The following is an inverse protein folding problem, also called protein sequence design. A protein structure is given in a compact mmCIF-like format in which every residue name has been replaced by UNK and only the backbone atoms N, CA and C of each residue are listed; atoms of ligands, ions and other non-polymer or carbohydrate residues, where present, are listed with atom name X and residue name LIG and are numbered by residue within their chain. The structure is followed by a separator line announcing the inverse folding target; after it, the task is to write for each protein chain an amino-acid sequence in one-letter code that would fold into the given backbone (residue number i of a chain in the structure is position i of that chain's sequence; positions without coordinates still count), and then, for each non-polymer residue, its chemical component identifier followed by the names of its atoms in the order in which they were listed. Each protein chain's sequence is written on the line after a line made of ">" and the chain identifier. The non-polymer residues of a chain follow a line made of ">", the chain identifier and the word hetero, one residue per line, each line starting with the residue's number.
data_IF_202406595051
#
_entry.id   IF_202406595051
#
_cell.length_a   1.000
_cell.length_b   1.000
_cell.length_c   1.000
_cell.angle_alpha   90.00
_cell.angle_beta   90.00
_cell.angle_gamma   90.00
#
_symmetry.space_group_name_H-M   'P 1'
#
loop_
_entity.id
_entity.type
_entity.pdbx_description
1 polymer ?
#
# COMPACT_ATOMS: atom_id res chain seq x y z
N UNK A 1 -4.79 9.77 -48.52
CA UNK A 1 -3.38 9.26 -48.13
C UNK A 1 -3.20 8.98 -47.30
N UNK A 2 -3.64 9.55 -45.88
CA UNK A 2 -3.39 9.33 -44.54
C UNK A 2 -3.86 7.55 -43.79
N UNK A 3 -5.33 7.46 -43.93
CA UNK A 3 -5.36 5.88 -43.76
C UNK A 3 -4.60 5.01 -44.04
N UNK A 4 -3.90 4.65 -45.34
CA UNK A 4 -3.42 3.62 -46.02
C UNK A 4 -1.74 3.51 -45.14
N UNK A 5 -1.57 4.63 -44.85
CA UNK A 5 0.09 4.66 -43.72
C UNK A 5 0.08 4.36 -42.16
N UNK A 6 -1.37 4.50 -41.70
CA UNK A 6 -1.25 4.20 -40.30
C UNK A 6 -1.88 2.40 -40.63
N UNK A 7 -2.46 1.99 -40.67
CA UNK A 7 -3.06 0.64 -41.10
C UNK A 7 -1.02 -0.39 -41.13
N UNK A 8 -0.52 0.09 -42.14
CA UNK A 8 0.65 0.19 -42.51
C UNK A 8 1.33 -0.17 -41.14
N UNK A 9 1.54 1.02 -40.19
CA UNK A 9 2.34 1.23 -39.16
C UNK A 9 1.57 0.23 -38.08
N UNK A 10 0.51 0.00 -37.90
CA UNK A 10 -0.35 -1.07 -37.09
C UNK A 10 0.15 -2.83 -36.93
N UNK A 11 0.18 -2.56 -38.67
CA UNK A 11 0.49 -4.60 -38.88
C UNK A 11 2.05 -4.55 -38.15
N UNK A 12 2.93 -3.57 -38.68
CA UNK A 12 4.37 -3.59 -38.34
C UNK A 12 4.48 -3.68 -36.60
N UNK A 13 3.91 -2.35 -36.27
CA UNK A 13 4.34 -2.75 -34.77
C UNK A 13 3.45 -2.85 -33.82
N UNK A 14 2.52 -3.86 -34.16
CA UNK A 14 1.10 -4.36 -33.63
C UNK A 14 0.57 -4.13 -32.56
N UNK A 15 0.62 -2.96 -33.07
CA UNK A 15 0.14 -1.74 -31.84
C UNK A 15 -1.53 -1.06 -32.29
N UNK A 16 -2.45 -0.74 -30.89
CA UNK A 16 -3.37 -0.42 -31.48
C UNK A 16 -2.94 1.00 -32.43
N UNK A 17 -5.02 1.19 -32.81
CA UNK A 17 -4.75 2.66 -34.16
C UNK A 17 -4.50 4.07 -32.86
N UNK A 18 -5.23 3.73 -31.58
CA UNK A 18 -5.08 5.07 -30.50
C UNK A 18 -3.80 5.19 -30.23
N UNK A 19 -2.65 4.25 -29.94
CA UNK A 19 -1.74 4.68 -29.55
C UNK A 19 -0.96 4.93 -30.62
N UNK A 20 -0.37 4.56 -31.80
CA UNK A 20 -0.40 5.23 -33.27
C UNK A 20 -1.00 7.04 -33.16
N UNK A 21 -1.75 7.12 -33.05
CA UNK A 21 -2.86 8.48 -33.35
C UNK A 21 -2.08 9.33 -31.93
N UNK A 22 -2.24 8.57 -30.66
CA UNK A 22 -1.84 9.70 -30.16
C UNK A 22 -0.03 9.67 -30.10
N UNK A 23 0.91 8.58 -30.77
CA UNK A 23 2.44 9.14 -31.00
C UNK A 23 2.44 10.10 -31.85
N UNK A 24 1.70 10.08 -32.90
CA UNK A 24 1.58 10.81 -33.97
C UNK A 24 1.13 12.30 -33.71
N UNK A 25 0.44 12.71 -32.62
CA UNK A 25 0.10 13.91 -32.14
C UNK A 25 0.61 14.47 -30.62
N UNK A 26 1.55 13.90 -30.55
CA UNK A 26 2.68 13.85 -29.44
C UNK A 26 3.80 15.30 -30.79
N UNK A 27 3.74 16.34 -29.60
CA UNK A 27 4.92 17.63 -30.48
C UNK A 27 5.67 17.37 -31.05
N UNK A 28 6.48 17.31 -32.01
CA UNK A 28 8.05 17.10 -32.61
C UNK A 28 9.21 17.60 -32.08
N UNK A 29 8.79 17.68 -30.58
CA UNK A 29 10.00 18.10 -29.78
C UNK A 29 10.86 16.40 -30.03
N UNK A 30 12.09 16.37 -30.50
CA UNK A 30 12.82 15.28 -30.79
C UNK A 30 13.40 14.79 -29.09
N UNK A 31 12.06 14.20 -28.20
CA UNK A 31 12.06 13.37 -26.85
C UNK A 31 11.96 12.22 -27.16
N UNK A 32 12.79 11.46 -26.94
CA UNK A 32 12.82 10.03 -26.27
C UNK A 32 11.21 9.80 -25.92
N UNK A 33 9.96 8.77 -26.59
CA UNK A 33 9.02 8.39 -25.94
C UNK A 33 9.23 7.32 -24.97
N UNK A 34 9.49 7.65 -23.87
CA UNK A 34 9.68 7.14 -22.64
C UNK A 34 8.49 6.95 -22.23
N UNK A 35 7.96 5.62 -21.61
CA UNK A 35 6.70 5.16 -20.74
C UNK A 35 6.42 6.50 -19.42
N UNK A 36 5.88 6.79 -19.36
CA UNK A 36 5.57 7.74 -18.82
C UNK A 36 5.40 6.51 -16.61
N UNK A 37 6.19 7.03 -16.54
CA UNK A 37 5.98 6.86 -14.53
C UNK A 37 5.25 6.41 -14.02
N UNK A 38 5.03 5.12 -13.81
CA UNK A 38 3.53 4.66 -13.18
C UNK A 38 3.05 5.66 -12.07
N UNK A 39 1.99 5.56 -12.28
CA UNK A 39 1.22 6.81 -11.04
C UNK A 39 1.50 6.30 -9.80
N UNK A 40 2.47 7.28 -8.94
CA UNK A 40 2.65 7.06 -7.75
C UNK A 40 1.49 7.22 -6.65
N UNK A 41 0.59 6.41 -7.07
CA UNK A 41 -0.72 6.48 -5.83
C UNK A 41 -0.55 6.53 -4.74
N UNK A 42 -0.59 7.41 -3.81
CA UNK A 42 -0.50 7.76 -2.65
C UNK A 42 -0.89 6.43 -1.74
N UNK A 43 0.02 5.72 -1.21
CA UNK A 43 -0.32 4.31 -0.16
C UNK A 43 -0.41 5.03 1.37
N UNK A 44 -1.63 4.84 1.80
CA UNK A 44 -1.85 5.53 3.26
C UNK A 44 -1.76 4.72 3.94
N UNK A 45 -1.16 3.25 3.47
CA UNK A 45 -0.24 2.23 4.45
C UNK A 45 0.99 2.64 4.98
N UNK A 46 1.45 3.47 4.02
CA UNK A 46 2.80 3.80 4.25
C UNK A 46 3.23 5.07 4.65
N UNK A 47 1.81 5.94 4.58
CA UNK A 47 2.13 7.13 5.41
C UNK A 47 2.16 7.36 6.72
N UNK A 48 3.47 8.30 6.88
CA UNK A 48 4.44 8.60 8.30
C UNK A 48 3.02 9.12 9.13
N UNK A 49 1.73 9.67 9.00
CA UNK A 49 1.28 9.79 9.82
C UNK A 49 0.24 8.69 9.77
N UNK A 50 0.47 7.96 9.32
CA UNK A 50 -0.79 6.79 9.69
C UNK A 50 0.39 5.90 10.93
N UNK A 51 1.63 5.78 10.14
CA UNK A 51 2.54 4.55 10.84
C UNK A 51 2.69 5.45 12.77
N UNK A 52 2.99 7.07 12.78
CA UNK A 52 3.60 7.34 13.79
C UNK A 52 1.98 7.37 15.25
N UNK A 53 0.88 6.98 14.20
CA UNK A 53 -0.55 7.10 15.27
C UNK A 53 -0.70 5.63 15.19
N UNK A 54 -0.37 5.08 14.66
CA UNK A 54 0.16 3.21 14.45
C UNK A 54 0.70 2.80 15.81
N UNK A 55 1.87 3.61 16.13
CA UNK A 55 2.80 3.07 16.97
C UNK A 55 2.20 3.87 18.36
N UNK A 56 1.77 4.82 18.52
CA UNK A 56 1.38 5.61 19.57
C UNK A 56 0.19 4.39 19.61
N UNK A 57 -0.24 4.09 19.25
CA UNK A 57 -1.53 3.27 19.71
C UNK A 57 -0.97 1.61 20.80
N UNK A 58 -0.12 1.51 19.91
CA UNK A 58 0.41 0.54 20.07
C UNK A 58 1.21 -0.09 21.16
N UNK A 59 2.20 1.42 21.47
CA UNK A 59 2.45 1.77 22.86
C UNK A 59 1.65 1.88 23.93
N UNK A 60 0.67 2.48 23.91
CA UNK A 60 -0.48 3.22 24.78
C UNK A 60 -1.12 1.62 25.05
N UNK A 61 -1.08 0.42 24.21
CA UNK A 61 -2.34 -0.29 24.60
C UNK A 61 -1.51 -1.55 24.21
N UNK A 62 -0.35 -2.62 25.13
CA UNK A 62 0.47 -3.25 24.62
C UNK A 62 -0.61 -4.70 24.89
N UNK A 63 -1.57 -4.46 25.62
CA UNK A 63 -2.57 -5.68 25.58
C UNK A 63 -3.76 -6.14 24.62
N UNK A 64 -4.08 -4.91 24.07
CA UNK A 64 -5.61 -5.25 23.17
C UNK A 64 -5.36 -6.02 21.96
N UNK A 65 -6.41 -6.78 21.81
CA UNK A 65 -6.27 -7.70 20.35
C UNK A 65 -6.35 -6.16 19.17
N UNK A 66 -5.69 -7.23 17.89
CA UNK A 66 -5.81 -6.52 16.35
C UNK A 66 -7.55 -6.19 16.21
N UNK A 67 -8.53 -6.94 16.73
CA UNK A 67 -9.63 -6.25 16.40
C UNK A 67 -9.95 -4.81 17.12
N UNK A 68 -9.42 -4.67 18.09
CA UNK A 68 -9.61 -3.56 19.02
C UNK A 68 -8.67 -2.24 18.08
N UNK A 69 -7.76 -2.86 17.91
CA UNK A 69 -6.45 -1.87 17.32
C UNK A 69 -7.49 -1.58 15.70
N UNK A 70 -8.22 -2.25 15.13
CA UNK A 70 -8.81 -2.06 13.54
C UNK A 70 -10.10 -1.37 14.12
N UNK A 71 -10.53 -1.23 15.29
CA UNK A 71 -11.61 -0.41 15.16
C UNK A 71 -11.57 0.79 15.54
N UNK A 72 -10.38 1.00 16.33
CA UNK A 72 -9.98 2.30 17.02
C UNK A 72 -9.27 2.93 16.05
N UNK A 73 -8.57 2.49 14.82
CA UNK A 73 -8.26 2.79 13.51
C UNK A 73 -9.22 2.85 12.35
N UNK A 74 -10.20 2.40 12.26
CA UNK A 74 -10.99 2.10 11.29
C UNK A 74 -10.96 1.70 10.23
N UNK A 75 -9.74 1.18 10.64
CA UNK A 75 -9.04 0.41 9.31
C UNK A 75 -8.86 -1.51 9.47
N UNK A 76 -9.25 -1.98 8.10
CA UNK A 76 -9.29 -3.15 8.09
C UNK A 76 -7.56 -4.18 8.70
N UNK A 77 -8.39 -5.08 9.40
CA UNK A 77 -6.93 -5.67 9.72
C UNK A 77 -5.96 -6.30 8.72
N UNK A 78 -5.69 -6.37 7.82
CA UNK A 78 -4.97 -6.76 6.94
C UNK A 78 -3.80 -5.52 6.28
N UNK A 79 -4.27 -4.15 6.62
CA UNK A 79 -3.84 -3.13 6.61
C UNK A 79 -2.52 -2.73 7.76
N UNK A 80 -3.19 -3.25 9.37
CA UNK A 80 -2.39 -2.98 9.97
C UNK A 80 -1.66 -4.42 10.58
N UNK A 81 -1.54 -5.32 9.63
CA UNK A 81 -0.55 -6.40 9.78
C UNK A 81 0.49 -5.66 9.17
N UNK A 82 0.20 -5.40 7.78
CA UNK A 82 2.06 -5.02 6.82
C UNK A 82 2.79 -4.63 7.80
N UNK A 83 2.41 -3.19 8.46
CA UNK A 83 3.07 -2.03 9.19
C UNK A 83 3.68 -2.88 10.42
N UNK A 84 2.89 -3.33 11.08
CA UNK A 84 3.15 -4.42 12.46
C UNK A 84 4.26 -5.43 11.68
N UNK A 85 4.13 -6.14 10.99
CA UNK A 85 5.58 -7.42 10.24
C UNK A 85 6.52 -6.29 10.16
N UNK A 86 6.60 -5.20 9.02
CA UNK A 86 8.10 -4.84 8.08
C UNK A 86 8.24 -3.31 8.67
N UNK A 87 7.51 -2.74 9.21
CA UNK A 87 7.69 -1.76 10.11
C UNK A 87 7.93 -0.98 11.33
N UNK A 88 6.86 -1.76 12.11
CA UNK A 88 7.17 -1.18 13.49
C UNK A 88 7.74 -2.78 14.14
N UNK A 89 8.52 -3.72 13.50
CA UNK A 89 9.17 -4.75 14.36
C UNK A 89 8.44 -5.45 15.39
N UNK A 90 7.08 -5.89 14.98
CA UNK A 90 6.23 -6.31 16.56
C UNK A 90 6.05 -8.07 15.78
N UNK A 91 6.92 -8.67 15.40
CA UNK A 91 5.86 -10.44 15.37
C UNK A 91 5.41 -10.61 16.05
N UNK A 92 5.12 -10.71 17.25
CA UNK A 92 4.78 -11.55 18.85
C UNK A 92 3.60 -11.03 18.83
N UNK A 93 2.78 -9.89 17.64
CA UNK A 93 1.36 -9.38 17.77
C UNK A 93 0.95 -9.92 17.03
N UNK A 94 1.51 -10.74 15.76
CA UNK A 94 0.75 -11.80 14.96
C UNK A 94 0.48 -13.35 14.98
N UNK A 95 1.59 -14.03 16.30
CA UNK A 95 1.33 -14.69 16.90
C UNK A 95 0.18 -14.98 17.79
N UNK A 96 -0.66 -16.19 17.60
CA UNK A 96 -1.60 -16.08 18.65
C UNK A 96 -1.09 -16.30 20.17
N UNK A 97 -1.62 -15.27 20.61
CA UNK A 97 -1.06 -14.97 22.15
C UNK A 97 -1.88 -16.18 23.20
N UNK A 98 -1.28 -17.45 22.51
CA UNK A 98 -1.70 -17.98 24.45
C UNK A 98 -1.28 -18.46 25.19
N UNK A 99 0.01 -17.70 25.27
CA UNK A 99 0.90 -17.91 26.94
C UNK A 99 1.72 -16.27 27.06
N UNK A 100 1.19 -15.62 26.27
CA UNK A 100 2.44 -13.77 26.86
C UNK A 100 1.37 -12.88 27.50
N UNK A 101 0.41 -13.00 26.70
CA UNK A 101 -0.41 -12.06 27.57
C UNK A 101 -0.96 -12.51 29.18
N UNK A 102 -0.62 -14.10 29.66
CA UNK A 102 -0.83 -14.45 31.17
C UNK A 102 -0.40 -14.04 32.09
N UNK A 103 0.63 -13.49 32.13
CA UNK A 103 1.36 -12.91 33.06
C UNK A 103 0.85 -11.56 33.29
N UNK A 104 0.94 -10.62 32.01
CA UNK A 104 0.60 -9.25 32.44
C UNK A 104 -1.08 -9.07 32.64
N UNK A 105 -1.84 -10.09 31.93
CA UNK A 105 -3.31 -10.00 32.54
C UNK A 105 -3.54 -10.24 34.06
N UNK A 106 -2.60 -10.99 34.45
CA UNK A 106 -2.56 -11.52 36.24
C UNK A 106 -2.17 -10.41 36.60
N UNK A 107 -0.82 -10.04 36.40
CA UNK A 107 -0.30 -8.08 36.93
C UNK A 107 -1.89 -7.31 37.14
N UNK A 108 -2.39 -7.51 36.25
CA UNK A 108 -3.48 -5.87 35.72
C UNK A 108 -4.56 -6.47 36.30
N UNK A 109 -4.98 -7.64 36.78
CA UNK A 109 -6.39 -8.06 37.95
C UNK A 109 -5.78 -8.36 39.38
N UNK A 110 -4.53 -8.20 39.63
CA UNK A 110 -4.05 -7.89 41.35
C UNK A 110 -4.43 -6.36 41.51
N UNK A 111 -4.23 -5.01 40.44
CA UNK A 111 -4.21 -3.99 41.05
C UNK A 111 -5.64 -3.46 41.00
N UNK A 112 -6.71 -4.43 40.73
CA UNK A 112 -8.20 -4.75 41.35
C UNK A 112 -8.50 -4.57 42.83
#
# INVERSE_FOLDING_TARGET
>A
MVKVEVARIMDTVKCSRSLVFNVANMNNDEEDLFKKTGSEGHNLKKDPEFLSSFEKKIKEYHIKSMNRLTNDLSVATRTIMSPVKDDVGLPSYMRTQHHLLTEIRKATRLER
#
